data_IF_872599585193
#
_entry.id   IF_872599585193
#
_cell.length_a   1.000
_cell.length_b   1.000
_cell.length_c   1.000
_cell.angle_alpha   90.00
_cell.angle_beta   90.00
_cell.angle_gamma   90.00
#
_symmetry.space_group_name_H-M   'P 1'
#
loop_
_entity.id
_entity.type
_entity.pdbx_description
1 polymer ?
#
# COMPACT_ATOMS: atom_id res chain seq x y z
N UNK A 1 18.13 -47.53 25.75
CA UNK A 1 18.64 -47.05 24.20
C UNK A 1 19.71 -46.23 24.41
N UNK A 2 21.01 -47.03 24.47
CA UNK A 2 22.45 -45.94 24.64
C UNK A 2 22.52 -45.51 23.15
N UNK A 3 23.18 -44.01 23.00
CA UNK A 3 23.13 -43.21 21.59
C UNK A 3 24.40 -42.94 21.97
N UNK A 4 25.18 -43.09 20.47
CA UNK A 4 26.57 -43.17 20.46
C UNK A 4 26.92 -41.90 19.79
N UNK A 5 28.49 -41.30 20.31
CA UNK A 5 29.12 -40.24 20.13
C UNK A 5 29.09 -39.66 18.68
N UNK A 6 28.39 -40.62 18.08
CA UNK A 6 28.67 -40.36 16.70
C UNK A 6 27.12 -39.49 16.22
N UNK A 7 26.54 -40.57 16.53
CA UNK A 7 24.75 -40.16 16.71
C UNK A 7 24.51 -38.50 17.27
N UNK A 8 25.10 -38.63 18.73
CA UNK A 8 25.17 -37.41 19.63
C UNK A 8 25.72 -36.18 19.03
N UNK A 9 26.90 -36.04 18.21
CA UNK A 9 27.76 -34.80 17.27
C UNK A 9 26.52 -34.50 16.16
N UNK A 10 25.40 -35.53 15.25
CA UNK A 10 24.92 -35.44 14.18
C UNK A 10 23.63 -34.65 14.39
N UNK A 11 22.89 -35.45 15.78
CA UNK A 11 21.68 -34.68 16.53
C UNK A 11 22.33 -33.04 16.72
N UNK A 12 23.25 -32.66 17.47
CA UNK A 12 23.60 -31.66 17.72
C UNK A 12 24.32 -30.26 16.05
N UNK A 13 24.79 -31.12 15.61
CA UNK A 13 24.73 -30.56 13.81
C UNK A 13 23.56 -29.89 13.62
N UNK A 14 22.35 -30.95 13.86
CA UNK A 14 21.26 -30.70 12.59
C UNK A 14 20.62 -29.74 13.85
N UNK A 15 20.41 -29.78 15.30
CA UNK A 15 19.88 -28.46 15.92
C UNK A 15 20.66 -27.72 15.27
N UNK A 16 22.41 -26.86 15.62
CA UNK A 16 22.41 -25.85 15.01
C UNK A 16 22.20 -25.59 13.39
N UNK A 17 21.84 -26.23 12.87
CA UNK A 17 21.29 -25.51 11.50
C UNK A 17 19.95 -25.14 11.18
N UNK A 18 19.18 -25.80 12.20
CA UNK A 18 17.87 -25.13 12.52
C UNK A 18 17.12 -24.26 12.95
N UNK A 19 18.78 -23.55 14.05
CA UNK A 19 19.01 -22.35 14.58
C UNK A 19 19.23 -21.58 14.17
N UNK A 20 20.03 -21.51 12.94
CA UNK A 20 20.27 -20.55 12.18
C UNK A 20 19.50 -20.02 11.29
N UNK A 21 18.61 -20.60 10.65
CA UNK A 21 17.72 -20.51 9.82
C UNK A 21 16.75 -19.58 10.03
N UNK A 22 16.28 -19.35 11.83
CA UNK A 22 15.58 -18.81 12.17
C UNK A 22 15.82 -17.27 12.66
N UNK A 23 17.23 -17.61 12.55
CA UNK A 23 17.57 -16.22 12.46
C UNK A 23 17.51 -15.28 11.27
N UNK A 24 17.30 -15.33 10.42
CA UNK A 24 17.42 -14.81 9.20
C UNK A 24 16.19 -14.40 8.37
N UNK A 25 14.85 -14.98 9.02
CA UNK A 25 13.84 -14.72 8.67
C UNK A 25 12.64 -13.88 9.80
N UNK A 26 13.22 -13.14 10.06
CA UNK A 26 12.60 -11.75 10.98
C UNK A 26 12.77 -10.51 9.64
N UNK A 27 11.77 -10.70 9.16
CA UNK A 27 10.83 -9.65 8.41
C UNK A 27 10.36 -8.44 9.20
N UNK A 28 11.13 -7.31 9.03
CA UNK A 28 10.21 -5.94 8.84
C UNK A 28 10.77 -5.59 10.46
N UNK A 29 11.19 -4.22 10.65
CA UNK A 29 10.73 -3.54 12.34
C UNK A 29 9.10 -4.00 12.65
N UNK A 30 8.88 -3.48 14.03
CA UNK A 30 7.47 -3.30 14.09
C UNK A 30 6.72 -2.22 13.96
N UNK A 31 5.49 -2.12 12.65
CA UNK A 31 4.84 -0.89 12.71
C UNK A 31 4.46 -0.30 14.28
N UNK A 32 4.36 1.12 14.50
CA UNK A 32 3.34 1.64 15.34
C UNK A 32 3.28 2.61 14.40
N UNK A 33 1.60 3.21 15.47
CA UNK A 33 0.95 4.03 14.86
C UNK A 33 1.54 5.71 15.41
N UNK A 34 1.53 6.34 13.81
CA UNK A 34 2.20 7.67 14.19
C UNK A 34 1.25 8.69 13.85
N UNK A 35 0.27 8.37 13.22
CA UNK A 35 -0.69 9.41 12.79
C UNK A 35 -2.12 9.11 12.63
N UNK A 36 -3.04 9.62 12.27
CA UNK A 36 -4.73 9.84 11.63
C UNK A 36 -4.52 10.96 10.71
N UNK A 37 -4.73 10.69 9.13
CA UNK A 37 -5.67 11.76 8.69
C UNK A 37 -6.65 11.27 8.54
N UNK A 38 -7.73 12.28 9.03
CA UNK A 38 -9.23 12.03 8.85
C UNK A 38 -9.96 12.56 7.11
N UNK A 39 -9.84 12.02 6.93
CA UNK A 39 -10.49 12.01 5.37
C UNK A 39 -11.92 12.20 5.69
N UNK A 40 -12.67 11.78 6.32
CA UNK A 40 -14.12 11.91 6.36
C UNK A 40 -15.01 11.75 5.01
N UNK A 41 -16.09 12.27 5.45
CA UNK A 41 -17.44 11.75 4.48
C UNK A 41 -17.96 10.69 4.20
N UNK A 42 -18.86 10.41 3.70
CA UNK A 42 -19.65 8.75 3.44
C UNK A 42 -19.02 8.01 2.65
N UNK A 43 -19.29 6.72 2.36
CA UNK A 43 -19.69 5.76 1.16
C UNK A 43 -18.18 4.81 1.99
N UNK A 44 -18.10 3.36 0.90
CA UNK A 44 -16.51 2.50 0.83
C UNK A 44 -15.69 3.16 0.45
N UNK A 45 -14.86 2.59 1.04
CA UNK A 45 -13.46 2.14 0.51
C UNK A 45 -13.08 1.55 -0.37
N UNK A 46 -11.72 1.40 -1.06
CA UNK A 46 -11.32 0.19 -1.98
C UNK A 46 -9.64 0.52 -2.04
N UNK A 47 -9.06 0.69 -2.87
CA UNK A 47 -7.68 0.71 -2.86
C UNK A 47 -7.27 2.12 -2.42
N UNK A 48 -5.19 2.01 -2.42
CA UNK A 48 -5.10 3.08 -2.31
C UNK A 48 -3.71 2.84 -3.42
N UNK A 49 -3.40 4.29 -4.19
CA UNK A 49 -1.91 4.07 -4.09
C UNK A 49 -0.50 5.27 -4.27
N UNK A 50 0.12 4.87 -4.25
CA UNK A 50 1.24 6.23 -3.90
C UNK A 50 2.16 6.49 -4.99
N UNK A 51 1.92 7.83 -5.26
CA UNK A 51 2.96 8.75 -6.52
C UNK A 51 4.12 8.99 -5.71
N UNK A 52 5.22 8.04 -5.70
CA UNK A 52 6.71 8.80 -5.10
C UNK A 52 7.21 9.87 -5.65
N UNK A 53 6.84 10.27 -7.18
CA UNK A 53 7.40 11.47 -7.60
C UNK A 53 6.49 12.87 -6.98
N UNK A 54 5.65 12.45 -7.09
CA UNK A 54 4.41 14.01 -6.94
C UNK A 54 4.53 13.88 -5.24
N UNK A 55 5.28 12.98 -4.30
CA UNK A 55 4.55 12.82 -2.82
C UNK A 55 2.98 12.98 -2.13
N UNK A 56 2.65 11.96 -3.23
CA UNK A 56 0.91 12.22 -3.27
C UNK A 56 0.42 10.56 -2.47
N UNK A 57 -0.50 10.49 -2.30
CA UNK A 57 -1.42 9.25 -2.16
C UNK A 57 -2.77 9.53 -2.27
N UNK A 58 -3.19 8.70 -3.59
CA UNK A 58 -4.99 8.57 -4.26
C UNK A 58 -5.37 7.30 -2.96
N UNK A 59 -6.26 7.64 -2.65
CA UNK A 59 -7.73 7.00 -1.72
C UNK A 59 -8.50 7.03 -2.09
N UNK A 60 -8.92 5.90 -3.29
CA UNK A 60 -10.84 5.43 -3.31
C UNK A 60 -11.64 5.27 -2.34
N UNK A 61 -12.66 6.60 -2.50
CA UNK A 61 -13.26 6.74 -1.91
C UNK A 61 -14.86 6.86 -2.20
N UNK A 62 -15.97 6.16 -2.18
CA UNK A 62 -17.28 5.94 -3.15
C UNK A 62 -17.22 6.56 -4.30
N UNK A 63 -17.35 7.77 -4.60
CA UNK A 63 -17.73 8.03 -6.09
C UNK A 63 -16.33 9.29 -6.47
N UNK A 64 -15.43 9.33 -5.79
CA UNK A 64 -14.17 10.23 -5.68
C UNK A 64 -12.97 9.47 -5.45
N UNK A 65 -11.56 9.91 -5.52
CA UNK A 65 -10.38 9.80 -5.04
C UNK A 65 -10.22 11.14 -4.66
N UNK A 66 -9.50 11.12 -2.96
CA UNK A 66 -9.28 11.65 -2.64
C UNK A 66 -7.55 11.34 -2.33
N UNK A 67 -6.73 12.72 -2.45
CA UNK A 67 -5.46 12.87 -2.93
C UNK A 67 -4.99 13.88 -1.36
N UNK A 68 -3.86 13.29 -1.05
CA UNK A 68 -3.35 13.66 0.39
C UNK A 68 -1.81 13.71 -0.08
N UNK A 69 -1.19 15.01 0.39
CA UNK A 69 -0.02 15.26 0.26
C UNK A 69 0.69 14.62 1.64
N UNK A 70 1.80 13.75 1.05
CA UNK A 70 2.29 12.95 1.87
C UNK A 70 3.57 13.99 2.45
N UNK A 71 3.56 14.91 2.13
CA UNK A 71 4.87 15.83 2.64
C UNK A 71 4.12 16.73 4.01
N UNK A 72 2.85 17.33 3.29
CA UNK A 72 1.92 17.77 4.34
C UNK A 72 1.17 16.73 5.59
N UNK A 73 0.94 15.81 5.58
CA UNK A 73 0.20 15.11 6.00
C UNK A 73 -1.57 15.31 5.91
N UNK A 74 -2.06 15.86 4.60
CA UNK A 74 -3.11 16.88 4.69
C UNK A 74 -3.37 16.03 3.38
N UNK A 75 -4.67 16.63 3.31
CA UNK A 75 -5.99 16.00 2.17
C UNK A 75 -5.57 17.15 1.52
N UNK A 76 -4.82 17.12 0.04
CA UNK A 76 -4.29 17.97 -1.06
C UNK A 76 -5.63 18.56 -2.13
N UNK A 77 -7.11 17.84 -1.98
CA UNK A 77 -7.99 17.91 -2.87
C UNK A 77 -8.65 16.48 -3.30
N UNK A 78 -9.85 16.33 -4.31
CA UNK A 78 -10.68 15.48 -4.92
C UNK A 78 -10.56 15.18 -5.90
N UNK A 79 -9.77 14.20 -7.09
CA UNK A 79 -10.84 13.70 -7.78
C UNK A 79 -11.89 13.50 -8.17
N UNK A 80 -12.99 14.27 -8.34
CA UNK A 80 -14.90 13.93 -8.59
C UNK A 80 -15.38 13.29 -9.72
N UNK A 81 -16.32 12.59 -10.05
CA UNK A 81 -16.70 11.82 -11.06
C UNK A 81 -16.21 10.66 -11.70
N UNK A 82 -15.66 9.80 -10.34
CA UNK A 82 -15.20 8.88 -10.84
C UNK A 82 -16.30 8.15 -9.98
N UNK A 83 -17.61 7.41 -10.23
CA UNK A 83 -19.06 6.92 -9.34
C UNK A 83 -18.10 5.55 -9.33
N UNK A 84 -18.25 4.76 -8.37
CA UNK A 84 -17.80 3.42 -8.02
C UNK A 84 -16.11 3.08 -8.02
N UNK A 85 -15.42 4.33 -7.61
CA UNK A 85 -14.12 3.85 -8.23
C UNK A 85 -13.58 2.72 -7.02
N UNK A 86 -12.77 2.12 -7.48
CA UNK A 86 -11.78 0.93 -6.75
C UNK A 86 -10.59 1.66 -6.83
N UNK A 87 -9.77 2.40 -7.77
CA UNK A 87 -8.76 3.10 -7.54
C UNK A 87 -7.83 4.03 -8.43
N UNK A 88 -6.99 4.31 -8.56
CA UNK A 88 -6.20 5.14 -9.72
C UNK A 88 -4.85 4.57 -9.98
N UNK A 89 -3.81 4.20 -10.93
CA UNK A 89 -3.13 4.24 -11.50
C UNK A 89 -2.43 6.02 -11.83
N UNK A 90 -1.22 6.50 -11.16
CA UNK A 90 -0.57 7.38 -11.14
C UNK A 90 0.20 7.12 -12.40
N UNK A 91 0.52 7.89 -13.45
CA UNK A 91 1.33 7.90 -14.79
C UNK A 91 1.99 9.40 -14.47
N UNK A 92 3.43 9.73 -13.19
CA UNK A 92 3.35 11.22 -12.70
C UNK A 92 4.12 11.78 -14.13
N UNK A 93 5.35 10.91 -14.83
CA UNK A 93 6.25 11.19 -16.43
C UNK A 93 4.75 11.93 -17.45
N UNK A 94 3.65 11.62 -17.45
CA UNK A 94 2.74 12.06 -18.39
C UNK A 94 1.96 13.30 -17.75
N UNK A 95 2.29 13.72 -16.34
CA UNK A 95 1.28 14.20 -15.94
C UNK A 95 -0.62 13.08 -16.02
N UNK A 96 -0.78 12.10 -15.72
CA UNK A 96 -1.91 11.81 -16.00
C UNK A 96 -2.15 10.48 -14.82
N UNK A 97 -3.52 10.25 -14.73
CA UNK A 97 -3.71 9.29 -13.97
C UNK A 97 -4.61 8.50 -14.45
N UNK A 98 -5.52 7.24 -14.16
CA UNK A 98 -6.09 6.40 -14.63
C UNK A 98 -7.05 6.03 -13.68
N UNK A 99 -8.42 5.95 -13.74
CA UNK A 99 -9.04 5.08 -13.22
C UNK A 99 -9.59 4.48 -13.13
N UNK A 100 -10.47 3.57 -12.27
CA UNK A 100 -11.21 2.27 -12.70
C UNK A 100 -12.54 2.59 -11.91
N UNK A 101 -13.84 3.00 -12.80
CA UNK A 101 -15.13 3.65 -12.14
C UNK A 101 -15.82 2.08 -12.48
N UNK A 102 -16.57 1.28 -11.46
CA UNK A 102 -16.86 0.29 -11.29
C UNK A 102 -18.49 0.19 -11.53
N UNK A 103 -19.21 2.01 -11.44
CA UNK A 103 -20.43 1.79 -11.20
C UNK A 103 -21.16 2.34 -12.78
N UNK A 104 -20.54 2.64 -13.55
CA UNK A 104 -20.47 3.13 -14.99
C UNK A 104 -19.69 2.52 -15.63
N UNK A 105 -18.82 0.80 -15.56
CA UNK A 105 -18.10 0.48 -16.58
C UNK A 105 -16.97 1.30 -17.38
N UNK A 106 -16.14 2.21 -16.70
CA UNK A 106 -15.74 2.67 -17.35
C UNK A 106 -13.96 3.15 -16.87
N UNK A 107 -13.18 3.61 -17.23
CA UNK A 107 -12.19 4.31 -16.61
C UNK A 107 -12.07 5.44 -17.15
N UNK A 108 -11.67 6.78 -16.54
CA UNK A 108 -11.47 7.93 -16.43
C UNK A 108 -10.06 8.37 -17.13
N UNK A 109 -9.59 8.97 -17.94
CA UNK A 109 -8.21 9.99 -17.87
C UNK A 109 -8.13 11.05 -16.74
N UNK A 110 -6.86 11.14 -15.52
CA UNK A 110 -7.15 11.98 -14.88
C UNK A 110 -5.92 13.33 -15.00
N UNK A 111 -6.00 14.67 -15.12
CA UNK A 111 -4.90 15.24 -15.29
C UNK A 111 -4.85 15.53 -13.57
N UNK A 112 -2.84 15.04 -13.41
CA UNK A 112 -2.05 15.15 -11.93
C UNK A 112 -2.75 16.73 -11.34
N UNK A 113 -2.41 17.66 -11.95
CA UNK A 113 -2.11 18.82 -11.84
C UNK A 113 -3.08 19.33 -11.49
N UNK A 114 -4.27 19.01 -12.03
CA UNK A 114 -5.69 19.69 -12.16
C UNK A 114 -6.79 19.07 -10.99
N UNK A 115 -6.47 17.97 -10.97
CA UNK A 115 -7.56 16.53 -10.46
C UNK A 115 -8.67 16.45 -10.85
N UNK A 116 -8.73 16.88 -12.30
CA UNK A 116 -9.82 16.86 -13.30
C UNK A 116 -9.72 14.97 -14.00
N UNK A 117 -10.90 14.63 -14.22
CA UNK A 117 -11.20 13.98 -15.02
C UNK A 117 -12.03 14.35 -16.81
#
# INVERSE_FOLDING_TARGET
MQINHTQFLGVIAVCFLNTACALLCRAGGSYHFLKEIPVGGEGSWDYLSVDEANRRLYVSHATKVVVIDLDKEEIAGEIADTPGVHGLAPAPELQRGVTSNGRENKASIVDLKTLAT
#
